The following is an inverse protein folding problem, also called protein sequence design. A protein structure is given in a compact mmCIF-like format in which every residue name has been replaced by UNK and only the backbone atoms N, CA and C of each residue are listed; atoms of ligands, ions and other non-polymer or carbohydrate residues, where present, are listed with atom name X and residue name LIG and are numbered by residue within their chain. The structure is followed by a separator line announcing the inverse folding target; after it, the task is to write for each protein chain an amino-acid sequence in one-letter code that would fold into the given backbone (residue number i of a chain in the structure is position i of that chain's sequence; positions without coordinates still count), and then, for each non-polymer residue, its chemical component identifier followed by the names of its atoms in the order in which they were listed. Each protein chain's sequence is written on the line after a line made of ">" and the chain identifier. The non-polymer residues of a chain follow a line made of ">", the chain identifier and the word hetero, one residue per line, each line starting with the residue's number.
data_IF_360202334889
#
_entry.id   IF_360202334889
#
_cell.length_a   1.000
_cell.length_b   1.000
_cell.length_c   1.000
_cell.angle_alpha   90.00
_cell.angle_beta   90.00
_cell.angle_gamma   90.00
#
_symmetry.space_group_name_H-M   'P 1'
#
loop_
_entity.id
_entity.type
_entity.pdbx_description
1 polymer ?
#
# COMPACT_ATOMS: atom_id res chain seq x y z
N UNK A 1 12.73 -16.89 35.06
CA UNK A 1 14.10 -17.54 33.95
C UNK A 1 13.26 -17.02 32.62
N UNK A 2 13.50 -15.89 32.08
CA UNK A 2 13.36 -14.98 30.99
C UNK A 2 12.37 -15.71 29.89
N UNK A 3 10.63 -15.34 29.92
CA UNK A 3 9.76 -14.80 28.65
C UNK A 3 10.77 -14.64 27.70
N UNK A 4 11.44 -16.15 26.66
CA UNK A 4 11.51 -15.62 25.48
C UNK A 4 10.95 -14.65 24.17
N UNK A 5 10.71 -13.37 24.09
CA UNK A 5 9.90 -12.96 23.23
C UNK A 5 10.11 -13.21 21.92
N UNK A 6 9.17 -13.88 21.49
CA UNK A 6 9.23 -14.32 19.82
C UNK A 6 8.98 -13.35 19.00
N UNK A 7 10.43 -13.12 18.97
CA UNK A 7 10.70 -12.06 18.39
C UNK A 7 10.31 -12.45 17.07
N UNK A 8 9.02 -11.92 16.25
CA UNK A 8 8.60 -12.28 14.69
C UNK A 8 10.14 -11.13 14.12
N UNK A 9 11.25 -11.97 13.97
CA UNK A 9 12.02 -11.15 13.45
C UNK A 9 11.09 -10.66 11.91
N UNK A 10 10.45 -9.85 11.77
CA UNK A 10 10.06 -8.92 10.55
C UNK A 10 11.13 -8.36 9.46
N UNK A 11 11.52 -9.27 8.66
CA UNK A 11 12.56 -8.90 7.42
C UNK A 11 12.09 -7.67 7.14
N UNK A 12 13.22 -6.85 6.96
CA UNK A 12 12.92 -5.53 6.09
C UNK A 12 12.32 -5.61 5.15
N UNK A 13 11.86 -6.43 4.28
CA UNK A 13 10.78 -6.24 3.04
C UNK A 13 9.67 -6.68 3.61
N UNK A 14 9.19 -7.20 4.43
CA UNK A 14 7.68 -7.35 5.39
C UNK A 14 7.33 -5.83 6.07
N UNK A 15 8.37 -4.88 6.59
CA UNK A 15 7.93 -3.42 6.86
C UNK A 15 8.10 -2.52 5.73
N UNK A 16 8.30 -2.74 4.76
CA UNK A 16 8.30 -2.08 3.36
C UNK A 16 6.97 -2.51 2.74
N UNK A 17 6.54 -3.44 3.14
CA UNK A 17 5.16 -3.94 2.64
C UNK A 17 4.03 -3.27 3.19
N UNK A 18 4.19 -3.32 5.08
CA UNK A 18 3.08 -2.44 5.67
C UNK A 18 3.10 -1.20 5.66
N UNK A 19 4.63 -1.04 5.84
CA UNK A 19 4.39 0.75 5.33
C UNK A 19 3.66 1.49 4.06
N UNK A 20 4.39 0.69 3.07
CA UNK A 20 3.83 1.24 1.70
C UNK A 20 2.29 0.50 1.62
N UNK A 21 1.74 -0.47 2.36
CA UNK A 21 0.18 -0.56 2.68
C UNK A 21 -0.27 0.86 3.52
N UNK A 22 0.42 1.31 4.65
CA UNK A 22 -0.60 2.25 5.12
C UNK A 22 -0.57 3.72 4.39
N UNK A 23 0.49 3.50 3.50
CA UNK A 23 0.63 4.92 2.97
C UNK A 23 -0.32 5.67 2.30
N UNK A 24 -0.48 3.78 1.31
CA UNK A 24 -1.36 3.91 0.36
C UNK A 24 -2.85 4.13 0.93
N UNK A 25 -3.57 3.86 1.57
CA UNK A 25 -4.34 3.36 2.84
C UNK A 25 -4.81 5.27 2.86
N UNK A 26 -3.75 5.72 3.36
CA UNK A 26 -4.19 7.31 3.66
C UNK A 26 -4.46 8.19 2.71
N UNK A 27 -3.82 8.14 1.58
CA UNK A 27 -3.44 8.47 0.08
C UNK A 27 -5.11 8.62 -0.27
N UNK A 28 -5.95 6.95 -0.33
CA UNK A 28 -7.13 6.74 -0.53
C UNK A 28 -8.41 7.01 0.25
N UNK A 29 -8.32 7.63 1.73
CA UNK A 29 -8.93 7.84 2.49
C UNK A 29 -9.04 9.06 2.33
N UNK A 30 -7.91 9.96 1.80
CA UNK A 30 -7.71 11.29 1.86
C UNK A 30 -8.61 12.01 0.53
N UNK A 31 -7.78 10.80 -0.47
CA UNK A 31 -9.21 11.61 -1.24
C UNK A 31 -10.49 11.18 -1.65
N UNK A 32 -11.06 9.81 -0.86
CA UNK A 32 -12.22 9.52 -0.15
C UNK A 32 -13.06 11.44 0.04
N UNK A 33 -12.29 11.46 1.35
CA UNK A 33 -12.69 12.41 1.89
C UNK A 33 -12.93 13.99 1.29
N UNK A 34 -12.09 13.87 0.24
CA UNK A 34 -12.24 15.10 -1.00
C UNK A 34 -13.02 15.23 -1.63
N UNK A 35 -13.31 14.00 -2.22
CA UNK A 35 -15.20 13.60 -3.17
C UNK A 35 -16.21 13.83 -2.37
N UNK A 36 -15.82 13.63 -1.60
CA UNK A 36 -17.52 13.64 -0.41
C UNK A 36 -17.22 15.34 -0.38
N UNK A 37 -16.49 15.93 0.25
CA UNK A 37 -16.69 17.58 0.33
C UNK A 37 -16.84 18.17 -0.99
N UNK A 38 -16.69 17.65 -2.01
CA UNK A 38 -16.40 18.41 -3.42
C UNK A 38 -17.70 17.87 -3.79
N UNK A 39 -18.35 16.80 -3.51
CA UNK A 39 -20.25 16.54 -3.71
C UNK A 39 -20.74 17.29 -3.02
N UNK A 40 -20.82 17.75 -2.16
CA UNK A 40 -21.46 18.89 -0.78
C UNK A 40 -21.31 20.07 -1.64
N UNK A 41 -20.41 20.54 -2.14
CA UNK A 41 -20.04 21.78 -2.36
C UNK A 41 -20.17 22.53 -3.77
N UNK A 42 -20.74 21.59 -4.60
CA UNK A 42 -21.20 21.75 -6.12
C UNK A 42 -21.67 23.19 -6.61
N UNK A 43 -22.35 23.85 -5.39
CA UNK A 43 -23.17 24.81 -6.23
C UNK A 43 -22.61 26.71 -5.44
N UNK A 44 -21.54 26.34 -4.93
CA UNK A 44 -21.08 27.56 -4.26
C UNK A 44 -19.70 28.41 -5.88
N UNK A 45 -18.49 27.68 -6.24
CA UNK A 45 -17.93 28.30 -7.19
C UNK A 45 -17.14 27.40 -8.61
N UNK A 46 -17.57 27.55 -9.64
CA UNK A 46 -16.92 26.50 -10.55
C UNK A 46 -15.21 26.47 -10.59
N UNK A 47 -14.76 27.24 -10.64
CA UNK A 47 -12.97 27.33 -10.41
C UNK A 47 -12.50 26.44 -9.41
N UNK A 48 -13.16 26.81 -8.15
CA UNK A 48 -12.57 26.55 -7.18
C UNK A 48 -13.50 24.84 -7.60
N UNK A 49 -14.39 24.43 -8.02
CA UNK A 49 -15.02 23.24 -8.09
C UNK A 49 -13.67 22.19 -8.81
N UNK A 50 -13.32 23.07 -10.29
CA UNK A 50 -12.57 22.22 -10.94
C UNK A 50 -11.40 21.75 -10.50
N UNK A 51 -10.90 22.60 -9.38
CA UNK A 51 -9.42 22.48 -8.84
C UNK A 51 -9.63 21.34 -7.74
N UNK A 52 -10.58 21.38 -6.86
CA UNK A 52 -11.48 20.49 -5.73
C UNK A 52 -11.27 19.06 -6.73
N UNK A 53 -11.62 18.79 -7.87
CA UNK A 53 -12.29 17.70 -8.36
C UNK A 53 -10.60 17.35 -9.13
N UNK A 54 -9.58 17.65 -9.19
CA UNK A 54 -8.72 17.46 -9.96
C UNK A 54 -7.49 17.13 -8.67
N UNK A 55 -7.32 17.35 -7.74
CA UNK A 55 -6.92 17.11 -6.69
C UNK A 55 -6.90 15.54 -6.01
N UNK A 56 -8.17 14.85 -6.04
CA UNK A 56 -8.20 13.60 -5.52
C UNK A 56 -7.87 12.62 -7.05
N UNK A 57 -8.04 13.54 -7.75
CA UNK A 57 -7.34 11.92 -8.89
C UNK A 57 -6.15 11.86 -8.59
N UNK A 58 -5.10 12.52 -8.45
CA UNK A 58 -3.57 12.82 -8.41
C UNK A 58 -3.40 11.72 -7.01
N UNK A 59 -3.85 12.05 -5.91
CA UNK A 59 -4.29 10.99 -4.54
C UNK A 59 -4.40 10.23 -4.89
N UNK A 60 -5.77 9.58 -5.55
CA UNK A 60 -5.91 8.25 -6.31
C UNK A 60 -4.63 7.42 -6.91
N UNK A 61 -3.96 8.31 -7.99
CA UNK A 61 -2.96 7.90 -9.03
C UNK A 61 -2.05 7.48 -8.18
N UNK A 62 -1.49 8.35 -6.78
CA UNK A 62 -0.37 7.84 -6.00
C UNK A 62 -0.87 7.12 -4.88
N UNK A 63 -2.18 6.25 -4.42
CA UNK A 63 -2.09 5.49 -3.86
C UNK A 63 -2.29 4.12 -4.41
N UNK A 64 -2.42 4.02 -6.32
CA UNK A 64 -2.24 3.46 -6.72
C UNK A 64 -1.24 2.76 -6.96
N UNK A 65 0.08 3.75 -6.99
CA UNK A 65 1.90 3.41 -7.02
C UNK A 65 1.79 2.88 -6.06
N UNK A 66 1.45 3.55 -4.73
CA UNK A 66 1.84 2.65 -3.81
C UNK A 66 1.63 1.09 -3.49
N UNK A 67 0.38 1.25 -3.87
CA UNK A 67 -0.41 -0.69 -4.19
C UNK A 67 0.42 -1.34 -4.88
N UNK A 68 0.68 -0.97 -6.23
CA UNK A 68 1.50 -1.76 -7.65
C UNK A 68 2.71 -2.26 -6.56
N UNK A 69 3.79 -0.87 -6.08
CA UNK A 69 4.88 -1.43 -5.47
C UNK A 69 4.51 -2.24 -4.60
N UNK A 70 3.20 -2.37 -3.58
CA UNK A 70 2.99 -3.07 -2.39
C UNK A 70 3.03 -5.12 -3.18
N UNK A 71 2.01 -5.35 -4.32
CA UNK A 71 1.96 -5.97 -4.90
C UNK A 71 3.59 -6.75 -5.60
N UNK A 72 4.14 -5.76 -6.47
CA UNK A 72 5.44 -6.18 -6.70
C UNK A 72 6.36 -6.96 -5.49
N UNK A 73 6.67 -6.11 -4.33
CA UNK A 73 6.90 -6.77 -3.44
C UNK A 73 6.90 -8.01 -2.96
N UNK A 74 5.15 -7.74 -2.83
CA UNK A 74 4.69 -9.10 -2.03
C UNK A 74 4.98 -10.83 -3.21
N UNK A 75 4.93 -10.46 -4.50
CA UNK A 75 4.95 -11.26 -5.54
C UNK A 75 6.48 -11.41 -5.72
N UNK A 76 7.27 -10.67 -5.66
CA UNK A 76 8.75 -10.86 -5.36
C UNK A 76 9.36 -11.89 -4.19
N UNK A 77 8.70 -11.52 -3.18
CA UNK A 77 8.38 -12.75 -1.77
C UNK A 77 8.60 -13.94 -2.10
N UNK A 78 6.70 -14.36 -2.68
CA UNK A 78 6.54 -15.69 -2.81
C UNK A 78 7.15 -16.38 -3.66
N UNK A 79 7.69 -15.46 -4.96
CA UNK A 79 9.13 -15.99 -5.86
C UNK A 79 10.07 -16.42 -5.20
N UNK A 80 10.86 -15.74 -4.36
CA UNK A 80 12.03 -16.24 -3.38
C UNK A 80 11.19 -17.19 -2.58
N UNK A 81 10.06 -17.15 -2.19
CA UNK A 81 9.99 -18.66 -1.14
C UNK A 81 9.84 -19.80 -1.90
N UNK A 82 8.80 -19.86 -2.89
CA UNK A 82 8.59 -20.91 -3.92
C UNK A 82 9.78 -21.53 -4.65
N UNK A 83 11.06 -20.40 -4.59
CA UNK A 83 12.10 -21.12 -5.38
C UNK A 83 13.17 -21.80 -3.92
N UNK A 84 13.26 -21.45 -2.74
CA UNK A 84 13.73 -21.98 -2.07
C UNK A 84 13.20 -23.40 -1.61
N UNK A 85 11.70 -23.36 -1.37
CA UNK A 85 10.89 -24.80 -1.46
C UNK A 85 12.14 -25.58 -2.57
N UNK A 86 11.82 -25.03 -3.85
CA UNK A 86 12.09 -26.06 -4.80
C UNK A 86 13.54 -26.64 -4.47
N UNK A 87 14.34 -25.49 -4.00
CA UNK A 87 15.38 -26.36 -4.29
C UNK A 87 15.94 -26.97 -2.54
N UNK A 88 14.92 -26.69 -1.98
CA UNK A 88 15.16 -27.57 -0.81
C UNK A 88 14.60 -29.31 -1.14
N UNK A 89 13.81 -29.19 -1.83
CA UNK A 89 13.22 -30.71 -2.04
C UNK A 89 13.90 -30.72 -3.38
N UNK A 90 14.77 -30.60 -4.54
CA UNK A 90 15.93 -31.29 -5.02
C UNK A 90 17.37 -31.26 -4.54
N UNK A 91 17.57 -31.12 -3.18
CA UNK A 91 18.88 -31.55 -2.47
C UNK A 91 18.23 -32.36 -1.72
N UNK A 92 17.24 -33.10 -1.43
CA UNK A 92 17.16 -34.58 -0.98
C UNK A 92 17.28 -34.58 0.28
N UNK A 93 16.92 -33.85 1.21
CA UNK A 93 16.60 -33.79 2.59
C UNK A 93 15.26 -33.72 2.92
#
# INVERSE_FOLDING_TARGET
>A
TSIESCQCDFLPSTKGIAACTIIASIFLGLSIILLFIHSINISENYSIGVCLSFFPFILILLAFIFILITLILVGSYLSRDIMYVVRLANTGM
#
